data_IF_588407508281
#
_entry.id   IF_588407508281
#
_cell.length_a   1.000
_cell.length_b   1.000
_cell.length_c   1.000
_cell.angle_alpha   90.00
_cell.angle_beta   90.00
_cell.angle_gamma   90.00
#
_symmetry.space_group_name_H-M   'P 1'
#
loop_
_entity.id
_entity.type
_entity.pdbx_description
1 polymer ?
#
# COMPACT_ATOMS: atom_id res chain seq x y z
N UNK A 1 3.81 12.76 16.38
CA UNK A 1 2.89 11.97 15.67
C UNK A 1 2.33 10.38 16.50
N UNK A 2 2.49 10.66 17.80
CA UNK A 2 0.85 9.92 18.18
C UNK A 2 -0.59 10.42 18.27
N UNK A 3 -0.79 11.55 18.44
CA UNK A 3 -2.24 11.97 17.40
C UNK A 3 -2.33 11.74 15.88
N UNK A 4 -1.18 11.62 15.24
CA UNK A 4 -1.73 11.04 13.98
C UNK A 4 -1.91 9.69 13.62
N UNK A 5 -1.46 8.70 14.36
CA UNK A 5 -1.70 6.92 14.46
C UNK A 5 -2.76 6.83 15.14
N UNK A 6 -2.93 7.65 16.07
CA UNK A 6 -4.51 7.33 17.14
C UNK A 6 -5.45 7.92 16.85
N UNK A 7 -5.53 8.26 15.55
CA UNK A 7 -6.81 8.92 14.76
C UNK A 7 -7.12 7.98 14.42
N UNK A 8 -6.62 7.00 13.76
CA UNK A 8 -7.24 5.52 13.72
C UNK A 8 -8.23 4.93 14.64
N UNK A 9 -8.12 4.53 15.60
CA UNK A 9 -8.88 4.62 16.70
C UNK A 9 -9.04 5.58 18.01
N UNK A 10 -9.68 5.96 18.21
CA UNK A 10 -10.20 7.24 19.19
C UNK A 10 -10.27 6.68 20.75
N UNK A 11 -9.33 7.29 21.63
CA UNK A 11 -9.04 6.51 22.60
C UNK A 11 -8.05 5.29 22.86
N UNK A 12 -7.24 5.39 22.01
CA UNK A 12 -6.22 4.27 21.66
C UNK A 12 -4.88 4.18 22.81
N UNK A 13 -4.55 3.32 23.56
CA UNK A 13 -3.40 4.08 24.37
C UNK A 13 -2.33 3.63 23.85
N UNK A 14 -1.10 4.38 24.31
CA UNK A 14 0.24 4.64 23.68
C UNK A 14 1.02 2.89 23.36
N UNK A 15 0.66 2.13 23.87
CA UNK A 15 0.96 0.56 23.66
C UNK A 15 -0.22 0.31 22.70
N UNK A 16 -1.14 0.41 22.18
CA UNK A 16 -1.70 0.00 21.02
C UNK A 16 -1.11 0.90 20.26
N UNK A 17 -0.83 1.98 20.08
CA UNK A 17 -0.05 3.27 18.92
C UNK A 17 1.34 2.45 18.44
N UNK A 18 2.22 2.35 19.63
CA UNK A 18 3.61 1.73 19.38
C UNK A 18 3.07 0.44 18.85
N UNK A 19 2.54 -0.65 19.06
CA UNK A 19 2.13 -1.63 17.98
C UNK A 19 1.97 -1.81 16.71
N UNK A 20 0.85 -0.54 16.56
CA UNK A 20 0.62 -0.43 15.16
C UNK A 20 2.17 0.50 14.38
N UNK A 21 2.64 1.38 15.58
CA UNK A 21 4.16 1.84 14.46
C UNK A 21 4.58 0.62 14.50
N UNK A 22 5.20 -0.14 15.51
CA UNK A 22 6.08 -1.71 14.87
C UNK A 22 5.82 -2.47 14.29
N UNK A 23 4.57 -2.70 13.45
CA UNK A 23 4.17 -3.35 12.39
C UNK A 23 3.99 -2.72 11.73
N UNK A 24 3.96 -1.36 11.34
CA UNK A 24 4.50 -0.28 10.06
C UNK A 24 5.78 -0.09 9.58
N UNK A 25 6.46 -0.28 10.53
CA UNK A 25 8.01 -0.07 10.37
C UNK A 25 8.32 1.44 10.98
N UNK A 26 7.74 2.22 11.46
CA UNK A 26 8.05 3.67 12.10
C UNK A 26 8.40 3.26 13.41
N UNK A 27 8.29 2.96 14.40
CA UNK A 27 8.89 2.56 15.61
C UNK A 27 10.60 3.52 15.80
N UNK A 28 11.18 2.83 14.95
CA UNK A 28 12.79 2.97 15.28
C UNK A 28 12.95 4.71 14.97
N UNK A 29 12.13 4.82 13.65
CA UNK A 29 12.99 6.49 13.42
C UNK A 29 12.05 7.13 14.31
N UNK A 30 10.57 6.98 14.71
CA UNK A 30 9.93 7.86 15.43
C UNK A 30 10.85 8.06 16.73
N UNK A 31 11.27 6.81 17.71
CA UNK A 31 12.14 6.62 18.28
C UNK A 31 13.38 7.53 18.48
N UNK A 32 14.13 8.05 17.52
CA UNK A 32 15.19 8.45 17.06
C UNK A 32 14.90 10.25 17.12
N UNK A 33 14.10 10.52 16.89
CA UNK A 33 13.33 11.62 17.21
C UNK A 33 13.19 12.38 18.51
N UNK A 34 13.71 13.66 18.66
CA UNK A 34 14.21 14.38 19.74
C UNK A 34 13.02 14.24 20.81
N UNK A 35 11.36 14.21 20.35
CA UNK A 35 10.31 14.01 20.98
C UNK A 35 9.85 13.16 20.27
N UNK A 36 10.56 11.57 20.07
CA UNK A 36 9.47 10.79 19.90
C UNK A 36 8.23 10.73 19.88
N UNK A 37 7.54 10.23 19.79
CA UNK A 37 5.86 10.13 19.63
C UNK A 37 5.09 11.55 19.68
N UNK A 38 5.74 12.12 20.26
CA UNK A 38 5.59 13.65 20.88
C UNK A 38 5.96 14.33 20.03
N UNK A 39 6.64 14.38 18.77
CA UNK A 39 7.04 15.31 17.93
C UNK A 39 5.67 15.63 16.66
N UNK A 40 5.43 16.74 16.77
CA UNK A 40 3.92 17.89 15.94
C UNK A 40 4.48 17.30 14.55
N UNK A 41 3.54 16.70 13.82
CA UNK A 41 3.92 17.03 12.55
C UNK A 41 2.96 18.71 12.06
N UNK A 42 3.39 19.31 11.91
CA UNK A 42 3.08 20.44 10.76
C UNK A 42 2.67 20.39 9.16
N UNK A 43 1.87 20.67 8.63
CA UNK A 43 0.81 20.59 7.33
C UNK A 43 2.23 21.18 6.93
N UNK A 44 2.85 22.03 6.51
CA UNK A 44 3.71 22.92 6.16
C UNK A 44 5.58 22.02 5.91
N UNK A 45 5.86 21.51 6.60
CA UNK A 45 7.38 21.97 6.94
C UNK A 45 7.93 20.24 8.13
N UNK A 46 6.94 19.36 8.56
CA UNK A 46 8.08 18.65 9.36
C UNK A 46 8.93 17.84 8.35
N UNK A 47 10.31 17.39 8.98
CA UNK A 47 11.27 16.89 8.45
C UNK A 47 11.35 15.52 8.03
N UNK A 48 10.10 15.00 8.12
CA UNK A 48 9.95 13.49 7.02
C UNK A 48 9.90 13.72 5.85
N UNK A 49 10.78 12.17 5.11
CA UNK A 49 10.71 12.35 4.44
C UNK A 49 9.14 11.31 3.63
N UNK A 50 9.06 11.52 2.12
CA UNK A 50 7.99 10.81 1.43
C UNK A 50 7.17 9.60 2.22
N UNK A 51 8.10 8.23 2.17
CA UNK A 51 8.27 7.12 3.10
C UNK A 51 8.02 7.16 4.28
N UNK A 52 8.66 8.18 5.35
CA UNK A 52 8.22 7.62 6.40
C UNK A 52 6.27 8.26 6.93
N UNK A 53 6.50 9.31 5.91
CA UNK A 53 4.85 9.56 6.33
C UNK A 53 4.02 8.70 5.93
N UNK A 54 3.86 8.61 4.81
CA UNK A 54 3.12 6.86 4.46
C UNK A 54 3.52 5.68 5.30
N UNK A 55 4.50 5.08 5.88
CA UNK A 55 4.37 4.28 7.38
C UNK A 55 3.45 4.83 8.00
N UNK A 56 3.95 6.03 9.04
CA UNK A 56 2.64 6.78 9.54
C UNK A 56 1.56 6.75 9.35
N UNK A 57 0.72 6.93 8.13
CA UNK A 57 -0.51 6.69 7.06
C UNK A 57 -0.72 5.11 7.66
N UNK A 58 0.34 4.06 7.18
CA UNK A 58 -0.03 2.85 7.20
C UNK A 58 -0.22 2.37 8.64
N UNK A 59 -0.02 2.72 9.67
CA UNK A 59 0.47 2.53 11.26
C UNK A 59 -0.91 3.15 11.71
N UNK A 60 -1.66 4.41 11.34
CA UNK A 60 -2.54 4.99 11.58
C UNK A 60 -3.74 3.70 10.89
N UNK A 61 -3.64 3.19 9.87
CA UNK A 61 -4.60 1.98 9.16
C UNK A 61 -4.65 0.58 9.49
N UNK A 62 -3.62 0.02 10.46
CA UNK A 62 -3.43 -1.04 10.65
C UNK A 62 -4.21 -0.58 12.28
N UNK A 63 -4.08 0.26 13.47
CA UNK A 63 -4.17 0.54 14.55
C UNK A 63 -6.31 0.72 14.70
N UNK A 64 -6.18 1.07 13.34
CA UNK A 64 -8.10 0.89 12.68
C UNK A 64 -8.35 -0.44 13.17
N UNK A 65 -7.94 -1.06 12.08
CA UNK A 65 -7.64 -2.62 12.03
C UNK A 65 -9.25 -2.86 11.40
N UNK A 66 -9.50 -2.33 10.17
CA UNK A 66 -10.77 -2.87 8.89
C UNK A 66 -10.79 -3.87 8.30
N UNK A 67 -11.58 -4.13 8.27
CA UNK A 67 -11.57 -5.86 7.64
C UNK A 67 -11.41 -5.50 5.91
N UNK A 68 -11.83 -4.43 5.38
CA UNK A 68 -11.96 -4.11 4.46
C UNK A 68 -10.62 -2.84 3.91
N UNK A 69 -9.63 -3.08 3.49
CA UNK A 69 -8.50 -1.66 2.80
C UNK A 69 -8.74 -1.64 1.14
N UNK A 70 -8.88 -0.30 1.49
CA UNK A 70 -8.82 0.50 -0.01
C UNK A 70 -7.42 1.09 -0.30
N UNK A 71 -6.54 0.45 -1.34
CA UNK A 71 -5.22 0.83 -1.53
C UNK A 71 -5.41 1.79 -3.23
N UNK A 72 -5.58 3.64 -3.02
CA UNK A 72 -5.35 3.79 -3.56
C UNK A 72 -3.95 4.28 -3.98
N UNK A 73 -3.01 3.61 -5.42
CA UNK A 73 -1.87 3.74 -5.73
C UNK A 73 -0.98 4.09 -5.23
N UNK A 74 -0.86 3.32 -3.61
CA UNK A 74 0.40 2.75 -3.00
C UNK A 74 1.81 2.83 -2.89
N UNK A 75 1.84 2.70 -4.12
CA UNK A 75 3.50 1.75 -4.79
C UNK A 75 4.53 2.92 -5.48
N UNK A 76 3.34 3.52 -6.40
CA UNK A 76 4.00 4.70 -6.99
C UNK A 76 4.76 5.80 -6.40
N UNK A 77 4.83 6.00 -5.33
CA UNK A 77 5.94 6.90 -4.67
C UNK A 77 6.64 6.60 -3.42
N UNK A 78 7.38 5.38 -3.93
CA UNK A 78 8.15 4.31 -3.15
C UNK A 78 9.76 5.18 -3.86
N UNK A 79 9.91 6.06 -2.27
CA UNK A 79 11.37 6.00 -2.60
C UNK A 79 12.42 5.06 -2.28
N UNK A 80 13.66 4.46 -3.30
CA UNK A 80 13.90 3.32 -3.71
C UNK A 80 14.97 2.97 -2.65
N UNK A 81 15.33 3.41 -0.86
CA UNK A 81 16.00 3.70 -0.15
C UNK A 81 15.17 2.62 0.58
N UNK A 82 13.47 3.19 1.13
CA UNK A 82 12.79 3.00 1.66
C UNK A 82 11.60 1.95 1.08
N UNK A 83 11.53 1.44 -0.24
CA UNK A 83 10.92 0.78 -0.67
C UNK A 83 10.48 -1.21 0.74
N UNK A 84 11.45 -1.56 0.64
CA UNK A 84 11.57 -2.39 1.73
C UNK A 84 10.41 -1.91 2.89
N UNK A 85 10.72 -1.43 3.59
CA UNK A 85 10.05 -1.14 4.66
C UNK A 85 8.74 -0.95 4.33
N UNK A 86 8.32 0.00 3.04
CA UNK A 86 7.05 0.34 2.71
C UNK A 86 6.25 -1.04 2.48
N UNK A 87 6.83 -2.08 1.58
CA UNK A 87 6.33 -2.84 1.18
C UNK A 87 6.21 -3.87 2.42
N UNK A 88 7.03 -4.03 3.13
CA UNK A 88 6.62 -5.27 4.88
C UNK A 88 5.37 -4.71 5.92
N UNK A 89 5.35 -3.45 5.84
CA UNK A 89 4.05 -2.13 6.56
C UNK A 89 3.04 -2.86 5.61
N UNK A 90 2.86 -2.76 4.50
CA UNK A 90 1.99 -2.99 3.40
C UNK A 90 1.44 -4.60 3.76
N UNK A 91 2.54 -5.21 3.97
CA UNK A 91 2.26 -6.95 4.08
C UNK A 91 1.43 -7.57 5.28
N UNK A 92 2.03 -6.34 6.32
CA UNK A 92 1.34 -6.33 7.56
C UNK A 92 0.43 -5.45 7.92
N UNK A 93 -0.61 -4.54 7.13
CA UNK A 93 -1.56 -4.22 7.04
C UNK A 93 -2.40 -4.82 6.54
N UNK A 94 -2.08 -5.59 5.39
CA UNK A 94 -3.33 -6.43 4.47
C UNK A 94 -3.51 -7.55 4.77
N UNK A 95 -2.57 -8.14 5.88
CA UNK A 95 -2.96 -9.56 6.06
C UNK A 95 -4.03 -9.90 6.60
N UNK A 96 -4.93 -11.53 6.46
CA UNK A 96 -6.11 -11.90 6.93
C UNK A 96 -7.15 -10.26 6.60
N UNK A 97 -6.91 -9.56 5.44
CA UNK A 97 -7.97 -8.51 5.10
C UNK A 97 -8.44 -8.92 3.74
N UNK A 98 -9.76 -8.25 3.65
CA UNK A 98 -9.95 -7.92 2.08
C UNK A 98 -9.70 -6.66 1.62
N UNK A 99 -8.85 -6.41 0.25
CA UNK A 99 -8.12 -5.74 -0.13
C UNK A 99 -8.87 -5.20 -1.66
N UNK A 100 -9.08 -3.68 -1.77
CA UNK A 100 -9.48 -3.10 -3.00
C UNK A 100 -8.27 -2.39 -3.39
N UNK A 101 -7.84 -2.75 -4.49
CA UNK A 101 -6.52 -2.30 -4.72
C UNK A 101 -6.28 -1.84 -6.33
N UNK A 102 -6.43 -0.19 -6.63
CA UNK A 102 -6.42 0.41 -7.92
C UNK A 102 -4.84 0.39 -8.07
N UNK A 103 -4.31 -0.23 -8.90
CA UNK A 103 -3.19 -0.84 -9.22
C UNK A 103 -2.84 -0.12 -10.81
N UNK A 104 -2.00 0.47 -10.83
CA UNK A 104 -0.63 0.80 -12.35
C UNK A 104 0.69 0.20 -11.99
N UNK A 105 0.83 -0.93 -11.64
CA UNK A 105 2.37 -1.14 -11.89
C UNK A 105 1.88 -3.27 -11.80
N UNK A 106 2.55 -3.42 -12.48
CA UNK A 106 2.27 -5.04 -13.04
C UNK A 106 2.84 -5.73 -11.87
N UNK A 107 3.39 -5.24 -10.84
CA UNK A 107 3.57 -6.75 -9.59
C UNK A 107 2.49 -6.39 -8.79
N UNK A 108 2.12 -5.47 -8.62
CA UNK A 108 0.52 -5.56 -7.61
C UNK A 108 -0.70 -6.44 -8.55
N UNK A 109 -1.03 -5.84 -10.15
CA UNK A 109 -1.86 -6.62 -10.70
C UNK A 109 -1.84 -8.67 -10.89
N UNK A 110 -0.32 -8.64 -10.58
CA UNK A 110 -0.04 -10.15 -10.84
C UNK A 110 -0.84 -11.13 -9.62
N UNK A 111 -0.44 -10.28 -8.55
CA UNK A 111 -0.44 -10.90 -7.15
C UNK A 111 -1.89 -10.74 -6.80
N UNK A 112 -2.93 -10.39 -7.68
CA UNK A 112 -3.98 -10.17 -7.13
C UNK A 112 -4.95 -11.70 -7.30
N UNK A 113 -5.94 -11.69 -6.58
CA UNK A 113 -6.80 -12.92 -6.75
C UNK A 113 -7.57 -13.01 -7.68
N UNK A 114 -8.08 -11.66 -7.65
CA UNK A 114 -9.11 -11.12 -8.84
C UNK A 114 -9.05 -9.87 -9.57
N UNK A 115 -9.68 -10.00 -10.55
CA UNK A 115 -9.09 -8.53 -11.39
C UNK A 115 -10.11 -7.91 -12.12
N UNK A 116 -10.86 -6.83 -11.50
CA UNK A 116 -11.88 -5.63 -11.98
C UNK A 116 -11.31 -4.83 -13.10
N UNK A 117 -11.67 -4.80 -14.36
CA UNK A 117 -11.57 -3.76 -15.49
C UNK A 117 -12.35 -2.83 -15.40
N UNK A 118 -11.91 -1.29 -15.75
CA UNK A 118 -13.19 -0.61 -15.90
C UNK A 118 -12.71 0.03 -17.08
N UNK A 119 -14.06 0.12 -17.86
CA UNK A 119 -13.51 1.16 -19.02
C UNK A 119 -15.04 2.16 -19.17
N UNK A 120 -14.86 3.00 -19.10
CA UNK A 120 -15.74 4.32 -19.81
C UNK A 120 -17.03 4.16 -18.47
N UNK A 121 -16.39 4.04 -17.26
CA UNK A 121 -17.33 3.62 -15.71
C UNK A 121 -18.14 2.70 -15.63
N UNK A 122 -17.30 1.89 -16.93
CA UNK A 122 -18.29 0.23 -16.52
C UNK A 122 -17.61 -0.72 -16.89
N UNK A 123 -17.82 -1.80 -15.62
CA UNK A 123 -17.02 -2.88 -15.38
C UNK A 123 -17.07 -4.13 -17.09
N UNK A 124 -15.70 -3.85 -17.75
CA UNK A 124 -15.79 -4.67 -19.43
C UNK A 124 -15.08 -6.00 -18.81
N UNK A 125 -14.59 -6.18 -18.03
CA UNK A 125 -14.21 -7.72 -17.72
C UNK A 125 -13.56 -7.65 -15.73
N UNK A 126 -14.14 -9.25 -15.70
CA UNK A 126 -13.92 -9.50 -14.31
C UNK A 126 -13.39 -11.01 -14.27
N UNK A 127 -12.99 -11.65 -13.55
CA UNK A 127 -11.95 -12.85 -13.09
C UNK A 127 -10.51 -12.80 -12.64
N UNK A 128 -10.44 -13.99 -12.43
CA UNK A 128 -8.78 -14.44 -12.01
C UNK A 128 -8.09 -14.00 -13.03
N UNK A 129 -6.37 -13.32 -12.91
CA UNK A 129 -5.05 -12.80 -13.55
C UNK A 129 -5.33 -14.26 -14.82
N UNK A 130 -4.97 -15.48 -14.24
CA UNK A 130 -4.94 -16.20 -15.39
C UNK A 130 -6.24 -16.44 -16.51
N UNK A 131 -7.15 -16.58 -16.12
CA UNK A 131 -8.41 -16.08 -17.20
C UNK A 131 -8.46 -15.07 -18.06
N UNK A 132 -8.02 -14.20 -17.41
CA UNK A 132 -7.95 -12.92 -18.09
C UNK A 132 -6.91 -12.51 -19.17
N UNK A 133 -5.74 -13.26 -18.74
CA UNK A 133 -5.07 -13.22 -19.47
C UNK A 133 -4.96 -14.28 -20.75
N UNK A 134 -5.66 -15.27 -20.76
CA UNK A 134 -6.57 -16.38 -22.19
C UNK A 134 -7.23 -15.26 -22.74
N UNK A 135 -8.08 -14.45 -22.38
CA UNK A 135 -9.06 -13.99 -23.07
C UNK A 135 -8.17 -12.89 -23.85
N UNK A 136 -8.79 -12.12 -24.69
CA UNK A 136 -9.07 -10.77 -25.59
C UNK A 136 -9.88 -9.97 -24.97
N UNK A 137 -9.16 -8.59 -25.05
CA UNK A 137 -9.63 -7.29 -23.95
C UNK A 137 -8.54 -6.94 -23.51
N UNK A 138 -8.81 -5.93 -22.38
CA UNK A 138 -8.45 -4.69 -21.40
C UNK A 138 -7.27 -5.12 -21.09
N UNK A 139 -7.45 -6.50 -20.01
CA UNK A 139 -6.99 -6.82 -19.43
C UNK A 139 -5.16 -7.19 -19.79
N UNK A 140 -5.62 -8.12 -21.45
CA UNK A 140 -4.61 -8.94 -22.35
C UNK A 140 -3.32 -7.85 -23.16
N UNK A 141 -4.24 -6.60 -22.92
CA UNK A 141 -3.96 -5.49 -24.13
C UNK A 141 -3.13 -4.59 -22.88
N UNK A 142 -3.39 -4.85 -21.67
CA UNK A 142 -2.99 -4.00 -20.40
C UNK A 142 -1.52 -4.83 -20.62
N UNK A 143 -1.20 -5.95 -20.57
CA UNK A 143 -0.14 -6.93 -20.23
C UNK A 143 0.67 -6.45 -21.20
N UNK A 144 0.02 -6.76 -22.85
CA UNK A 144 1.36 -6.70 -23.91
C UNK A 144 1.89 -5.42 -23.96
N UNK A 145 0.88 -4.31 -23.93
CA UNK A 145 1.80 -2.72 -23.03
C UNK A 145 2.68 -2.85 -22.25
N UNK A 146 2.85 -3.36 -21.58
CA UNK A 146 3.51 -3.36 -20.22
C UNK A 146 4.62 -4.37 -20.74
N UNK A 147 4.67 -5.33 -21.24
CA UNK A 147 5.88 -6.04 -21.80
C UNK A 147 6.50 -5.66 -22.66
N UNK A 148 6.05 -4.55 -23.83
CA UNK A 148 6.40 -4.22 -24.64
C UNK A 148 7.38 -2.96 -24.47
N UNK A 149 6.70 -2.34 -23.43
CA UNK A 149 7.60 -0.95 -22.40
C UNK A 149 8.68 -1.95 -21.52
N UNK A 150 8.76 -2.79 -21.18
CA UNK A 150 9.69 -3.34 -20.24
C UNK A 150 10.75 -4.28 -20.92
N UNK A 151 10.53 -4.63 -22.18
CA UNK A 151 11.57 -5.34 -22.82
C UNK A 151 11.81 -6.93 -22.35
N UNK A 152 10.63 -7.66 -22.13
CA UNK A 152 10.73 -9.09 -21.10
C UNK A 152 9.78 -10.10 -22.09
N UNK A 153 10.32 -10.92 -21.94
CA UNK A 153 9.74 -11.86 -22.70
C UNK A 153 9.24 -12.86 -21.64
N UNK A 154 7.70 -13.24 -21.89
CA UNK A 154 6.99 -14.84 -21.02
C UNK A 154 7.94 -16.14 -21.27
N UNK A 155 8.38 -16.33 -20.31
CA UNK A 155 8.77 -17.81 -19.77
C UNK A 155 7.53 -18.65 -19.48
N UNK A 156 7.18 -19.97 -20.46
CA UNK A 156 6.18 -20.35 -19.84
C UNK A 156 6.76 -21.72 -19.12
N UNK A 157 6.44 -21.95 -17.97
CA UNK A 157 6.67 -22.72 -17.26
C UNK A 157 5.00 -23.45 -16.10
#
# INVERSE_FOLDING_TARGET
IYHNIAFGKPGASMEEVRAAAKAARCDDFIRALPDGYQTVLEEGGSSLSGGEKQRISIARAILKDSPIIIMDEATAALDAENEHEILAAIEALTRNKTVIMIAHRMKSIRNADHIIAIRDGRVVQEGSPKELAERDGLYREFLRTREESSGWTLDPS
#
